data_IF_039665753856
#
_entry.id   IF_039665753856
#
_cell.length_a   1.000
_cell.length_b   1.000
_cell.length_c   1.000
_cell.angle_alpha   90.00
_cell.angle_beta   90.00
_cell.angle_gamma   90.00
#
_symmetry.space_group_name_H-M   'P 1'
#
loop_
_entity.id
_entity.type
_entity.pdbx_description
1 polymer ?
#
# COMPACT_ATOMS: atom_id res chain seq x y z
N UNK A 1 -3.10 -15.53 -21.32
CA UNK A 1 -3.28 -15.59 -20.49
C UNK A 1 -4.38 -15.30 -20.04
N UNK A 2 -5.32 -16.06 -19.22
CA UNK A 2 -6.52 -16.09 -19.07
C UNK A 2 -7.09 -14.61 -17.53
N UNK A 3 -7.34 -14.19 -18.13
CA UNK A 3 -8.02 -13.12 -16.97
C UNK A 3 -8.54 -13.53 -15.48
N UNK A 4 -7.64 -13.52 -14.62
CA UNK A 4 -8.99 -14.08 -13.46
C UNK A 4 -9.74 -13.00 -13.19
N UNK A 5 -11.32 -13.36 -13.24
CA UNK A 5 -12.48 -12.11 -13.39
C UNK A 5 -11.97 -12.24 -10.80
N UNK A 6 -11.86 -11.18 -10.96
CA UNK A 6 -12.24 -11.37 -9.42
C UNK A 6 -13.47 -10.60 -9.12
N UNK A 7 -14.01 -10.76 -7.49
CA UNK A 7 -15.61 -10.64 -7.87
C UNK A 7 -15.82 -9.72 -6.58
N UNK A 8 -16.45 -8.41 -6.09
CA UNK A 8 -16.71 -7.56 -4.63
C UNK A 8 -15.72 -7.21 -4.51
N UNK A 9 -15.44 -6.54 -3.49
CA UNK A 9 -14.43 -5.22 -2.70
C UNK A 9 -13.27 -5.78 -3.53
N UNK A 10 -12.79 -6.58 -4.03
CA UNK A 10 -11.13 -6.88 -4.19
C UNK A 10 -11.25 -6.53 -5.53
N UNK A 11 -12.14 -6.70 -6.75
CA UNK A 11 -12.64 -6.16 -8.05
C UNK A 11 -12.20 -4.58 -8.03
N UNK A 12 -12.68 -4.68 -7.28
CA UNK A 12 -13.21 -2.58 -6.62
C UNK A 12 -11.80 -1.61 -6.55
N UNK A 13 -10.83 -2.81 -5.54
CA UNK A 13 -9.55 -2.26 -5.05
C UNK A 13 -8.49 -1.90 -6.67
N UNK A 14 -8.67 -3.26 -7.19
CA UNK A 14 -7.86 -3.46 -8.72
C UNK A 14 -8.06 -2.38 -9.40
N UNK A 15 -9.58 -2.21 -9.90
CA UNK A 15 -9.97 -0.90 -10.87
C UNK A 15 -9.44 0.56 -10.39
N UNK A 16 -9.56 0.74 -9.11
CA UNK A 16 -8.90 1.71 -8.32
C UNK A 16 -7.50 1.87 -7.91
N UNK A 17 -7.04 0.72 -8.13
CA UNK A 17 -5.44 0.71 -8.29
C UNK A 17 -5.00 0.74 -9.42
N UNK A 18 -5.64 0.82 -10.91
CA UNK A 18 -5.53 0.93 -11.96
C UNK A 18 -5.14 2.18 -12.47
N UNK A 19 -6.65 2.62 -11.88
CA UNK A 19 -7.02 4.52 -12.34
C UNK A 19 -5.85 4.90 -11.16
N UNK A 20 -5.49 4.94 -9.67
CA UNK A 20 -4.39 5.17 -9.08
C UNK A 20 -4.26 6.85 -8.66
N UNK A 21 -4.98 7.34 -9.07
CA UNK A 21 -4.95 8.88 -8.30
C UNK A 21 -5.65 8.84 -6.91
N UNK A 22 -5.49 9.91 -5.88
CA UNK A 22 -5.12 10.12 -4.91
C UNK A 22 -6.55 9.30 -4.31
N UNK A 23 -7.77 9.76 -4.85
CA UNK A 23 -8.72 9.47 -4.25
C UNK A 23 -9.01 7.99 -4.05
N UNK A 24 -8.87 7.23 -4.87
CA UNK A 24 -8.34 5.97 -5.43
C UNK A 24 -7.49 5.35 -4.19
N UNK A 25 -6.78 5.60 -4.12
CA UNK A 25 -5.47 5.05 -3.00
C UNK A 25 -6.37 4.95 -1.32
N UNK A 26 -6.46 6.23 -1.75
CA UNK A 26 -7.46 6.95 -0.13
C UNK A 26 -8.43 5.74 -0.29
N UNK A 27 -9.18 5.65 -0.62
CA UNK A 27 -10.26 4.51 -0.95
C UNK A 27 -9.68 2.86 -0.56
N UNK A 28 -8.46 2.47 -0.92
CA UNK A 28 -8.07 1.74 -0.72
C UNK A 28 -7.19 1.50 0.04
N UNK A 29 -6.38 1.94 1.13
CA UNK A 29 -6.26 2.06 1.93
C UNK A 29 -6.76 2.87 3.52
N UNK A 30 -8.01 3.09 3.11
CA UNK A 30 -8.68 3.35 4.32
C UNK A 30 -9.15 2.31 5.20
N UNK A 31 -9.04 0.87 4.10
CA UNK A 31 -9.43 -0.24 4.74
C UNK A 31 -8.31 -0.67 5.48
N UNK A 32 -7.22 -0.61 5.79
CA UNK A 32 -6.03 -0.75 6.81
C UNK A 32 -6.64 -0.01 8.12
N UNK A 33 -6.86 -1.01 9.03
CA UNK A 33 -7.56 -0.28 10.24
C UNK A 33 -6.38 -1.34 11.17
N UNK A 34 -6.70 -1.22 12.76
CA UNK A 34 -6.30 -2.68 13.51
C UNK A 34 -7.81 -3.67 13.34
N UNK A 35 -8.51 -3.40 13.10
CA UNK A 35 -9.76 -4.40 12.83
C UNK A 35 -9.56 -5.20 11.68
N UNK A 36 -8.91 -4.95 10.61
CA UNK A 36 -8.86 -5.30 9.23
C UNK A 36 -8.69 -7.08 9.38
N UNK A 37 -9.67 -7.79 8.75
CA UNK A 37 -9.25 -9.20 8.84
C UNK A 37 -8.11 -9.31 7.92
N UNK A 38 -7.20 -10.97 8.28
CA UNK A 38 -6.20 -10.96 7.40
C UNK A 38 -6.65 -11.01 6.05
N UNK A 39 -7.82 -11.55 5.32
CA UNK A 39 -7.97 -11.18 3.98
C UNK A 39 -7.95 -10.25 3.61
N UNK A 40 -8.73 -9.10 3.89
CA UNK A 40 -8.60 -7.76 3.88
C UNK A 40 -7.07 -6.77 3.60
N UNK A 41 -6.20 -7.39 4.13
CA UNK A 41 -5.16 -6.77 4.34
C UNK A 41 -4.56 -7.19 3.12
N UNK A 42 -4.83 -8.48 2.74
CA UNK A 42 -3.81 -9.17 1.57
C UNK A 42 -4.61 -8.51 0.33
N UNK A 43 -5.48 -8.61 0.70
CA UNK A 43 -6.26 -7.53 -0.80
C UNK A 43 -6.07 -6.20 -1.02
N UNK A 44 -6.18 -5.31 0.23
CA UNK A 44 -5.30 -4.00 0.05
C UNK A 44 -3.92 -4.18 -0.85
N UNK A 45 -3.30 -5.37 0.06
CA UNK A 45 -1.52 -5.04 -0.30
C UNK A 45 -1.44 -5.76 -1.77
N UNK A 46 -2.21 -6.31 -2.56
CA UNK A 46 -2.50 -7.10 -3.53
C UNK A 46 -2.94 -5.65 -4.44
N UNK A 47 -3.70 -4.66 -4.40
CA UNK A 47 -4.16 -3.96 -5.06
C UNK A 47 -3.09 -2.43 -5.09
N UNK A 48 -2.71 -1.98 -4.16
CA UNK A 48 -1.53 -1.17 -3.90
C UNK A 48 -0.45 -1.65 -4.91
N UNK A 49 -0.21 -2.96 -4.73
CA UNK A 49 1.37 -3.59 -5.62
C UNK A 49 0.59 -3.16 -7.50
N UNK A 50 -0.61 -2.76 -7.60
CA UNK A 50 -0.87 -2.53 -9.00
C UNK A 50 -0.81 -1.00 -9.28
N UNK A 51 -0.68 0.09 -8.12
CA UNK A 51 -0.60 1.39 -8.62
C UNK A 51 0.69 1.59 -9.28
N UNK A 52 0.30 1.98 -10.44
CA UNK A 52 1.40 2.54 -11.23
C UNK A 52 1.92 3.93 -11.37
N UNK A 53 1.08 4.56 -11.14
CA UNK A 53 1.30 6.29 -11.90
C UNK A 53 1.81 6.91 -10.61
N UNK A 54 2.29 7.91 -10.74
CA UNK A 54 3.26 8.78 -10.00
C UNK A 54 2.28 9.53 -9.02
N UNK A 55 0.94 10.47 -9.14
CA UNK A 55 0.43 11.06 -8.34
C UNK A 55 -0.45 9.47 -7.13
N UNK A 56 0.00 8.30 -7.41
CA UNK A 56 -0.83 7.45 -6.73
C UNK A 56 0.59 6.98 -5.54
N UNK A 57 0.99 6.81 -6.33
CA UNK A 57 2.89 6.70 -5.53
C UNK A 57 3.00 7.97 -4.69
N UNK A 58 3.04 9.09 -4.91
CA UNK A 58 2.93 10.18 -3.89
C UNK A 58 1.89 9.89 -2.75
N UNK A 59 1.30 9.28 -3.16
CA UNK A 59 -0.15 8.99 -2.35
C UNK A 59 0.38 8.38 -1.09
N UNK A 60 0.36 7.35 -2.04
CA UNK A 60 1.50 5.88 -1.14
C UNK A 60 2.84 6.62 -0.20
N UNK A 61 3.56 7.59 -0.70
CA UNK A 61 4.56 8.05 0.13
C UNK A 61 4.01 9.11 1.08
N UNK A 62 2.68 9.72 1.15
CA UNK A 62 2.52 10.61 2.17
C UNK A 62 2.16 9.49 3.05
N UNK A 63 1.35 8.46 3.23
CA UNK A 63 0.60 7.03 3.83
C UNK A 63 1.88 6.83 4.95
N UNK A 64 2.79 6.51 3.96
CA UNK A 64 3.92 6.07 4.85
C UNK A 64 4.80 7.29 5.89
N UNK A 65 4.45 8.48 5.24
CA UNK A 65 5.05 9.43 6.68
C UNK A 65 4.23 9.96 7.71
N UNK A 66 2.78 9.82 7.24
CA UNK A 66 1.52 10.23 8.19
C UNK A 66 0.55 8.96 8.03
N UNK A 67 0.70 8.42 7.96
CA UNK A 67 -0.78 7.03 8.14
C UNK A 67 -0.60 6.43 9.28
N UNK A 68 -1.38 5.67 9.44
CA UNK A 68 -1.30 4.54 11.17
C UNK A 68 -0.21 3.80 11.04
N UNK A 69 -0.16 2.68 11.85
CA UNK A 69 1.61 2.08 11.81
C UNK A 69 0.80 0.65 10.46
N UNK A 70 -0.11 0.39 10.89
CA UNK A 70 -0.74 -0.38 9.96
C UNK A 70 -0.26 0.10 7.95
N UNK A 71 -0.87 1.20 7.83
CA UNK A 71 -0.85 2.24 6.75
C UNK A 71 0.46 1.96 6.86
N UNK A 72 1.21 2.73 7.62
CA UNK A 72 2.95 2.72 7.36
C UNK A 72 3.72 1.67 6.64
N UNK A 73 3.01 0.48 7.31
CA UNK A 73 3.53 -0.87 7.13
C UNK A 73 3.64 -1.32 5.79
N UNK A 74 2.11 -1.27 5.44
CA UNK A 74 2.41 -2.00 4.09
C UNK A 74 2.61 -0.87 2.42
N UNK A 75 2.85 0.57 3.18
CA UNK A 75 3.21 1.51 2.25
C UNK A 75 5.16 1.20 2.17
N UNK A 76 5.76 0.69 3.31
CA UNK A 76 6.96 0.54 3.24
C UNK A 76 6.93 -1.27 2.54
N UNK A 77 6.38 -1.89 2.45
CA UNK A 77 6.38 -2.99 1.83
C UNK A 77 5.87 -2.82 0.27
N UNK A 78 5.07 -1.77 -0.09
CA UNK A 78 4.97 -1.03 -1.20
C UNK A 78 6.29 -0.53 -1.96
N UNK A 79 7.25 -0.02 -1.24
CA UNK A 79 8.48 1.14 -1.69
C UNK A 79 9.35 -0.20 -1.91
N UNK A 80 9.71 -1.43 -0.43
CA UNK A 80 10.87 -1.75 -0.75
C UNK A 80 10.34 -3.05 -1.86
N UNK A 81 9.06 -3.39 -2.27
CA UNK A 81 9.25 -4.44 -3.76
C UNK A 81 9.65 -3.53 -5.02
N UNK A 82 9.50 -2.22 -4.70
CA UNK A 82 9.97 -1.06 -6.25
C UNK A 82 11.37 -1.31 -6.06
N UNK A 83 12.23 -1.25 -4.93
CA UNK A 83 12.99 -1.00 -4.64
C UNK A 83 13.83 0.24 -4.21
N UNK A 84 12.60 0.99 -3.93
CA UNK A 84 12.93 2.44 -2.96
C UNK A 84 13.22 2.60 -2.08
N UNK A 85 14.55 2.08 -1.85
CA UNK A 85 14.98 2.22 -0.36
C UNK A 85 15.49 3.18 0.45
N UNK A 86 15.65 4.34 -0.12
CA UNK A 86 15.84 5.82 0.02
C UNK A 86 14.39 5.99 0.89
N UNK A 87 13.26 5.86 0.11
CA UNK A 87 12.18 6.57 0.81
C UNK A 87 11.84 5.58 2.09
N UNK A 88 12.19 4.49 2.49
CA UNK A 88 11.48 3.36 3.63
C UNK A 88 12.77 3.84 4.91
N UNK A 89 14.15 3.80 3.89
CA UNK A 89 15.41 3.93 4.81
C UNK A 89 15.04 5.62 5.87
N UNK A 90 14.37 6.29 4.99
CA UNK A 90 13.85 7.91 5.76
C UNK A 90 12.99 7.62 6.46
N UNK A 91 11.73 6.90 5.89
CA UNK A 91 10.82 6.69 7.34
C UNK A 91 11.13 5.72 8.57
N UNK A 92 12.01 4.89 8.43
CA UNK A 92 12.58 3.70 9.52
C UNK A 92 13.97 4.84 10.49
N UNK A 93 14.72 6.03 9.67
CA UNK A 93 15.55 6.77 10.58
C UNK A 93 14.62 7.67 11.38
N UNK A 94 13.25 7.98 11.15
CA UNK A 94 12.55 8.78 11.80
C UNK A 94 11.23 7.75 13.22
N UNK A 95 11.89 6.61 13.12
CA UNK A 95 11.02 5.53 13.60
C UNK A 95 9.69 5.29 13.51
N UNK A 96 8.90 5.62 12.36
CA UNK A 96 8.23 5.46 11.83
C UNK A 96 7.25 4.02 11.46
N UNK A 97 8.43 3.14 11.48
CA UNK A 97 8.40 1.64 10.86
C UNK A 97 9.38 1.46 11.96
N UNK A 98 9.37 -0.09 12.32
CA UNK A 98 10.52 -0.45 12.62
C UNK A 98 11.81 -1.28 11.89
N UNK A 99 12.55 -1.94 12.41
CA UNK A 99 13.31 -2.83 11.62
C UNK A 99 13.08 -4.08 10.93
N UNK A 100 12.31 -4.64 11.26
CA UNK A 100 11.42 -5.34 10.44
C UNK A 100 11.03 -5.48 9.26
N UNK A 101 10.16 -3.98 9.32
CA UNK A 101 9.32 -4.06 8.70
C UNK A 101 9.99 -3.04 7.29
N UNK A 102 11.43 -2.24 7.66
CA UNK A 102 11.83 -1.43 6.79
C UNK A 102 12.99 -2.42 5.86
N UNK A 103 13.30 -3.32 6.23
CA UNK A 103 14.00 -5.02 5.90
C UNK A 103 13.42 -6.47 5.20
N UNK A 104 11.83 -5.71 5.79
CA UNK A 104 10.89 -6.78 4.94
C UNK A 104 10.88 -6.62 3.21
N UNK A 105 10.61 -7.56 2.41
CA UNK A 105 10.75 -8.14 1.23
C UNK A 105 9.18 -8.81 0.69
#
# INVERSE_FOLDING_TARGET
MKKIKFSGILQEFINKANNGNTQDVDFIIKHLTTESSLPMTRYVDYALSLVKNEAGIRQLEFYLFHGSLIQRNYCSLFFNRRGDWLTVKKAYQQGLIDEIQAYSR
#
